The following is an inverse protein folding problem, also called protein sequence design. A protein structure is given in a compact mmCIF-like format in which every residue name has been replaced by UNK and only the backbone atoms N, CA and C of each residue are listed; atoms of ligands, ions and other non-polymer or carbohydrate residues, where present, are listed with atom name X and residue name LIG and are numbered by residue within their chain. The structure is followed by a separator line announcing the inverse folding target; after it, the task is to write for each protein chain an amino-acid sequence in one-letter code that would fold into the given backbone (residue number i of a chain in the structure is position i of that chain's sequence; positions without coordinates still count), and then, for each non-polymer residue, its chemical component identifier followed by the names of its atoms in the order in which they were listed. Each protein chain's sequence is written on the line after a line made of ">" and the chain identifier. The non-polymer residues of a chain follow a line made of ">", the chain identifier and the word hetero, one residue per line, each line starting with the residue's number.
data_IF_979803372322
#
_entry.id   IF_979803372322
#
_cell.length_a   1.000
_cell.length_b   1.000
_cell.length_c   1.000
_cell.angle_alpha   90.00
_cell.angle_beta   90.00
_cell.angle_gamma   90.00
#
_symmetry.space_group_name_H-M   'P 1'
#
loop_
_entity.id
_entity.type
_entity.pdbx_description
1 polymer ?
#
# COMPACT_ATOMS: atom_id res chain seq x y z
N UNK A 1 -21.33 -17.43 -19.45
CA UNK A 1 -20.66 -18.88 -18.48
C UNK A 1 -19.53 -18.62 -18.06
N UNK A 2 -18.97 -19.53 -17.06
CA UNK A 2 -17.78 -19.44 -16.43
C UNK A 2 -16.71 -19.60 -17.46
N UNK A 3 -16.47 -20.26 -18.81
CA UNK A 3 -15.52 -20.69 -19.35
C UNK A 3 -15.58 -20.02 -20.68
N UNK A 4 -16.47 -18.77 -20.52
CA UNK A 4 -16.56 -16.99 -21.66
C UNK A 4 -15.76 -16.57 -21.40
N UNK A 5 -14.65 -16.24 -22.61
CA UNK A 5 -14.17 -14.93 -22.93
C UNK A 5 -14.91 -13.59 -21.80
N UNK A 6 -13.87 -13.39 -20.67
CA UNK A 6 -14.11 -12.02 -20.55
C UNK A 6 -13.80 -11.09 -20.73
N UNK A 7 -12.36 -10.69 -21.02
CA UNK A 7 -11.48 -10.11 -21.73
C UNK A 7 -10.17 -10.51 -22.38
N UNK A 8 -9.42 -9.17 -23.07
CA UNK A 8 -8.28 -9.46 -23.63
C UNK A 8 -7.35 -8.51 -23.23
N UNK A 9 -6.25 -8.85 -22.23
CA UNK A 9 -4.96 -8.25 -21.91
C UNK A 9 -3.70 -8.55 -22.55
N UNK A 10 -3.22 -7.55 -23.20
CA UNK A 10 -2.17 -7.62 -23.73
C UNK A 10 -0.52 -7.26 -23.38
N UNK A 11 -0.01 -8.52 -23.15
CA UNK A 11 1.59 -8.43 -23.20
C UNK A 11 2.46 -8.34 -24.01
N UNK A 12 3.75 -7.61 -23.51
CA UNK A 12 4.84 -6.84 -24.07
C UNK A 12 5.41 -8.57 -25.37
N UNK A 13 4.98 -9.09 -25.70
CA UNK A 13 5.91 -10.92 -25.62
C UNK A 13 6.85 -10.80 -25.70
N UNK A 14 7.98 -11.91 -25.92
CA UNK A 14 9.28 -11.84 -26.15
C UNK A 14 10.16 -11.18 -27.29
N UNK A 15 9.05 -11.62 -28.19
CA UNK A 15 9.62 -10.86 -29.33
C UNK A 15 9.42 -9.74 -30.27
N UNK A 16 9.14 -9.10 -29.10
CA UNK A 16 8.26 -7.72 -29.19
C UNK A 16 6.83 -7.25 -30.41
N UNK A 17 6.57 -8.82 -30.24
CA UNK A 17 4.59 -8.30 -30.89
C UNK A 17 3.99 -8.71 -29.82
N UNK A 18 3.07 -7.27 -28.94
CA UNK A 18 1.69 -7.81 -28.57
C UNK A 18 1.29 -8.96 -28.14
N UNK A 19 1.13 -10.19 -27.25
CA UNK A 19 0.09 -11.39 -27.32
C UNK A 19 -0.96 -10.78 -26.58
N UNK A 20 -2.09 -11.09 -26.97
CA UNK A 20 -3.18 -10.78 -26.20
C UNK A 20 -3.51 -12.15 -25.35
N UNK A 21 -3.85 -11.91 -24.21
CA UNK A 21 -3.97 -13.20 -23.45
C UNK A 21 -5.40 -12.98 -23.13
N UNK A 22 -5.89 -14.07 -23.42
CA UNK A 22 -7.50 -14.13 -23.12
C UNK A 22 -8.00 -14.76 -21.49
N UNK A 23 -8.68 -13.91 -20.81
CA UNK A 23 -8.99 -13.89 -19.40
C UNK A 23 -10.51 -14.40 -19.23
N UNK A 24 -11.01 -15.57 -18.87
CA UNK A 24 -12.23 -16.27 -18.80
C UNK A 24 -12.89 -15.57 -17.87
N UNK A 25 -14.43 -15.62 -17.78
CA UNK A 25 -15.14 -15.12 -16.20
C UNK A 25 -14.79 -16.19 -15.23
N UNK A 26 -14.55 -17.57 -15.06
CA UNK A 26 -14.03 -18.41 -14.46
C UNK A 26 -12.78 -18.06 -13.54
N UNK A 27 -11.94 -18.03 -14.46
CA UNK A 27 -10.65 -17.49 -14.17
C UNK A 27 -10.48 -16.22 -13.22
N UNK A 28 -11.00 -15.26 -13.71
CA UNK A 28 -11.36 -13.91 -13.06
C UNK A 28 -11.90 -14.11 -11.14
N UNK A 29 -13.26 -14.66 -11.18
CA UNK A 29 -13.94 -15.31 -10.08
C UNK A 29 -13.22 -15.67 -9.51
N UNK A 30 -12.43 -17.16 -9.58
CA UNK A 30 -11.51 -18.22 -9.08
C UNK A 30 -10.29 -17.31 -8.21
N UNK A 31 -9.78 -16.29 -9.02
CA UNK A 31 -8.78 -15.34 -8.67
C UNK A 31 -9.18 -14.50 -7.15
N UNK A 32 -10.43 -13.89 -7.67
CA UNK A 32 -11.31 -13.21 -6.86
C UNK A 32 -11.05 -14.23 -5.44
N UNK A 33 -11.96 -15.07 -5.40
CA UNK A 33 -12.15 -16.16 -4.03
C UNK A 33 -10.89 -16.40 -3.89
N UNK A 34 -9.46 -16.90 -4.01
CA UNK A 34 -8.46 -16.61 -3.40
C UNK A 34 -7.95 -15.52 -3.07
N UNK A 35 -8.24 -14.45 -3.42
CA UNK A 35 -7.76 -13.12 -2.39
C UNK A 35 -8.55 -12.36 -1.75
N UNK A 36 -9.74 -13.05 -1.59
CA UNK A 36 -10.49 -12.32 -0.66
C UNK A 36 -10.42 -13.62 0.63
N UNK A 37 -10.15 -14.90 0.91
CA UNK A 37 -9.63 -15.36 1.58
C UNK A 37 -8.20 -15.11 2.72
N UNK A 38 -7.27 -14.44 1.45
CA UNK A 38 -5.97 -13.52 1.91
C UNK A 38 -6.22 -12.46 2.51
N UNK A 39 -7.24 -11.42 2.02
CA UNK A 39 -7.59 -10.44 2.41
C UNK A 39 -8.19 -10.53 3.65
N UNK A 40 -9.04 -11.19 3.77
CA UNK A 40 -9.98 -11.71 4.77
C UNK A 40 -9.52 -10.81 6.27
N UNK A 41 -8.64 -11.17 6.78
CA UNK A 41 -7.94 -10.81 8.48
C UNK A 41 -8.08 -9.27 7.91
N UNK A 42 -7.48 -8.29 6.85
CA UNK A 42 -7.40 -7.23 6.50
C UNK A 42 -8.45 -6.30 6.36
N UNK A 43 -9.94 -6.68 6.25
CA UNK A 43 -10.63 -6.31 5.28
C UNK A 43 -11.73 -5.59 6.82
N UNK A 44 -11.81 -4.12 6.85
CA UNK A 44 -12.73 -4.16 8.07
C UNK A 44 -14.59 -4.88 7.82
N UNK A 45 -15.18 -4.71 9.14
CA UNK A 45 -16.36 -5.31 8.92
C UNK A 45 -17.66 -3.95 7.79
N UNK A 46 -17.16 -3.13 7.72
CA UNK A 46 -17.84 -1.94 6.89
C UNK A 46 -17.14 -2.13 5.14
N UNK A 47 -17.37 -1.02 4.36
CA UNK A 47 -16.85 -0.89 3.07
C UNK A 47 -15.31 -0.57 2.93
N UNK A 48 -14.57 -1.55 2.78
CA UNK A 48 -13.30 -1.36 2.92
C UNK A 48 -12.67 -0.39 2.22
N UNK A 49 -12.06 0.09 2.25
CA UNK A 49 -11.46 1.93 1.69
C UNK A 49 -10.21 1.02 0.52
N UNK A 50 -10.18 1.29 -0.61
CA UNK A 50 -9.51 0.68 -1.65
C UNK A 50 -8.34 2.11 -2.01
N UNK A 51 -7.22 2.35 -2.64
CA UNK A 51 -6.69 3.13 -3.39
C UNK A 51 -6.00 2.35 -4.25
N UNK A 52 -6.55 2.63 -5.44
CA UNK A 52 -5.90 2.40 -7.24
C UNK A 52 -5.60 3.40 -8.06
N UNK A 53 -3.90 2.84 -7.98
CA UNK A 53 -3.60 3.52 -8.92
C UNK A 53 -2.51 3.05 -9.79
N UNK A 54 -2.34 1.92 -9.85
CA UNK A 54 -1.85 0.91 -11.23
C UNK A 54 -2.11 1.03 -12.46
N UNK A 55 -2.00 1.03 -13.31
CA UNK A 55 -2.75 0.53 -14.44
C UNK A 55 -4.09 -0.49 -14.99
N UNK A 56 -5.02 -0.29 -14.68
CA UNK A 56 -5.70 -1.40 -15.08
C UNK A 56 -5.94 -2.50 -16.26
N UNK A 57 -4.99 -1.79 -17.36
CA UNK A 57 -4.31 -2.58 -18.40
C UNK A 57 -3.54 -3.73 -17.96
N UNK A 58 -2.76 -3.38 -16.78
CA UNK A 58 -1.99 -4.50 -16.36
C UNK A 58 -3.06 -5.57 -15.10
N UNK A 59 -2.61 -6.99 -15.84
CA UNK A 59 -2.92 -8.50 -15.37
C UNK A 59 -3.38 -8.19 -13.62
N UNK A 60 -2.18 -7.44 -13.05
CA UNK A 60 -2.47 -7.53 -11.55
C UNK A 60 -3.56 -6.50 -11.20
N UNK A 61 -2.87 -5.27 -11.44
CA UNK A 61 -4.35 -4.18 -10.58
C UNK A 61 -5.78 -4.54 -11.21
N UNK A 62 -6.11 -4.97 -12.88
CA UNK A 62 -7.29 -5.66 -13.28
C UNK A 62 -7.61 -7.05 -12.13
N UNK A 63 -7.14 -7.55 -12.00
CA UNK A 63 -7.52 -8.11 -10.84
C UNK A 63 -8.16 -7.95 -9.32
N UNK A 64 -7.63 -6.99 -9.12
CA UNK A 64 -7.59 -6.07 -7.66
C UNK A 64 -8.72 -5.36 -7.71
N UNK A 65 -9.25 -4.71 -9.33
CA UNK A 65 -10.36 -4.06 -9.29
C UNK A 65 -11.39 -5.14 -9.38
N UNK A 66 -11.69 -6.61 -9.79
CA UNK A 66 -12.61 -6.87 -9.44
C UNK A 66 -12.76 -7.78 -7.64
N UNK A 67 -11.46 -7.95 -7.51
CA UNK A 67 -11.66 -8.23 -5.57
C UNK A 67 -12.45 -7.11 -5.12
N UNK A 68 -11.90 -5.78 -5.33
CA UNK A 68 -12.42 -4.25 -4.81
C UNK A 68 -14.47 -4.49 -5.20
N UNK A 69 -14.77 -4.52 -6.14
CA UNK A 69 -15.67 -5.18 -6.68
C UNK A 69 -16.97 -6.08 -5.92
N UNK A 70 -16.01 -7.21 -5.73
CA UNK A 70 -16.56 -8.54 -5.33
C UNK A 70 -16.86 -7.97 -3.75
N UNK A 71 -15.73 -7.59 -2.88
CA UNK A 71 -15.78 -6.98 -1.54
C UNK A 71 -16.52 -5.89 -1.28
N UNK A 72 -17.08 -5.14 -2.07
CA UNK A 72 -18.14 -4.26 -2.60
C UNK A 72 -17.34 -2.93 -1.48
N UNK A 73 -16.03 -2.90 -2.03
CA UNK A 73 -15.27 -1.80 -1.40
C UNK A 73 -15.60 -0.42 -1.21
N UNK A 74 -15.92 1.18 -1.38
CA UNK A 74 -15.07 2.00 -1.41
C UNK A 74 -14.05 2.10 -2.23
N UNK A 75 -13.97 2.50 -3.61
CA UNK A 75 -12.80 2.14 -4.29
C UNK A 75 -12.17 4.28 -4.79
N UNK A 76 -11.10 4.34 -4.24
CA UNK A 76 -11.24 5.50 -4.67
C UNK A 76 -9.91 5.54 -6.14
N UNK A 77 -9.72 6.57 -6.84
CA UNK A 77 -8.84 6.34 -7.96
C UNK A 77 -7.53 7.68 -7.82
N UNK A 78 -6.24 7.25 -7.59
CA UNK A 78 -5.34 8.47 -7.40
C UNK A 78 -5.41 9.28 -9.08
N UNK A 79 -5.43 10.49 -8.72
CA UNK A 79 -5.03 11.42 -9.34
C UNK A 79 -3.45 11.21 -10.51
N UNK A 80 -2.67 11.05 -9.98
CA UNK A 80 -1.63 10.65 -10.66
C UNK A 80 -0.36 10.40 -9.25
N UNK A 81 0.77 9.40 -10.07
CA UNK A 81 1.84 9.18 -9.01
C UNK A 81 2.49 10.07 -8.15
N UNK A 82 2.81 11.27 -8.49
CA UNK A 82 2.92 12.54 -7.88
C UNK A 82 2.53 13.03 -6.39
N UNK A 83 0.64 12.85 -6.88
CA UNK A 83 -0.52 13.26 -5.95
C UNK A 83 -0.47 12.08 -4.86
N UNK A 84 -0.18 10.87 -4.88
CA UNK A 84 -0.44 9.63 -4.86
C UNK A 84 -0.60 9.67 -3.16
N UNK A 85 0.48 10.43 -2.55
CA UNK A 85 0.85 10.27 -0.48
C UNK A 85 -0.42 11.29 -0.41
N UNK A 86 -0.44 12.39 -1.29
CA UNK A 86 -1.86 13.35 -0.91
C UNK A 86 -2.69 12.69 -0.93
N UNK A 87 -3.25 11.76 -2.07
CA UNK A 87 -4.64 10.94 -2.27
C UNK A 87 -5.05 10.08 -1.01
N UNK A 88 -3.35 9.57 -0.48
CA UNK A 88 -3.81 8.66 0.55
C UNK A 88 -4.18 9.29 1.97
N UNK A 89 -3.19 10.75 2.14
CA UNK A 89 -3.78 10.93 3.06
C UNK A 89 -5.98 11.66 3.17
N UNK A 90 -6.33 11.96 1.71
CA UNK A 90 -7.56 12.66 1.81
C UNK A 90 -8.57 11.37 1.74
N UNK A 91 -8.39 10.06 0.66
CA UNK A 91 -9.05 9.27 1.58
C UNK A 91 -9.14 7.89 2.01
N UNK A 92 -7.74 8.40 3.36
CA UNK A 92 -7.35 7.27 4.15
C UNK A 92 -7.98 5.69 3.67
N UNK A 93 -6.77 5.02 3.13
CA UNK A 93 -7.18 4.32 2.23
C UNK A 93 -6.65 2.66 3.34
N UNK A 94 -7.71 1.50 3.64
CA UNK A 94 -7.01 0.44 4.49
C UNK A 94 -6.55 -0.39 3.30
N UNK A 95 -6.33 -0.72 2.12
CA UNK A 95 -5.82 -1.59 1.33
C UNK A 95 -5.27 -0.82 0.25
N UNK A 96 -3.94 -0.77 -0.29
CA UNK A 96 -3.83 -0.21 -1.47
C UNK A 96 -2.60 -1.49 -2.45
N UNK A 97 -2.99 -1.46 -3.32
CA UNK A 97 -1.71 -2.18 -4.05
C UNK A 97 -0.46 -1.75 -4.44
N UNK A 98 1.00 -2.36 -4.61
CA UNK A 98 1.70 -1.55 -4.29
C UNK A 98 3.07 -2.10 -5.28
N UNK A 99 4.21 -1.78 -5.85
CA UNK A 99 4.96 -2.04 -6.31
C UNK A 99 6.51 -2.05 -5.85
N UNK A 100 7.48 -2.40 -5.88
CA UNK A 100 8.94 -2.49 -5.04
C UNK A 100 9.30 -1.17 -5.42
N UNK A 101 9.12 -0.55 -6.43
CA UNK A 101 10.01 1.13 -6.88
C UNK A 101 9.52 2.30 -6.64
N UNK A 102 7.82 2.09 -5.71
CA UNK A 102 7.01 2.77 -5.13
C UNK A 102 7.60 2.77 -3.72
N UNK A 103 8.07 1.77 -2.98
CA UNK A 103 8.27 1.66 -1.82
C UNK A 103 9.56 2.22 -2.08
N UNK A 104 10.46 1.85 -2.71
CA UNK A 104 11.82 2.69 -2.51
C UNK A 104 12.28 4.34 -2.81
N UNK A 105 11.32 4.88 -3.62
CA UNK A 105 11.10 6.25 -4.06
C UNK A 105 10.24 6.61 -2.59
N UNK A 106 9.25 6.18 -2.12
CA UNK A 106 8.81 6.75 -0.81
C UNK A 106 9.95 6.92 0.24
N UNK A 107 10.76 5.90 0.55
CA UNK A 107 11.60 6.12 1.32
C UNK A 107 12.96 7.05 1.15
N UNK A 108 13.07 7.17 -0.38
CA UNK A 108 14.29 8.12 -0.45
C UNK A 108 13.62 9.45 -0.26
N UNK A 109 12.43 9.66 -0.83
CA UNK A 109 11.43 11.03 0.03
C UNK A 109 11.40 11.24 1.03
N UNK A 110 10.92 10.50 2.20
CA UNK A 110 11.45 10.42 3.58
C UNK A 110 12.56 10.52 4.12
N UNK A 111 13.70 9.70 3.25
CA UNK A 111 14.87 10.55 4.22
C UNK A 111 15.74 11.48 3.75
N UNK A 112 15.19 12.23 2.14
CA UNK A 112 15.49 13.21 2.32
C UNK A 112 14.96 14.16 2.99
N UNK A 113 13.74 14.50 3.54
CA UNK A 113 12.57 15.18 4.09
C UNK A 113 13.10 15.25 5.72
N UNK A 114 13.85 14.00 6.06
CA UNK A 114 14.60 13.63 7.07
C UNK A 114 16.13 14.01 7.35
N UNK A 115 16.53 14.09 6.41
CA UNK A 115 18.26 15.01 6.13
C UNK A 115 17.77 16.12 6.65
N UNK A 116 16.98 17.00 5.47
CA UNK A 116 16.78 18.22 5.79
C UNK A 116 16.26 19.22 7.29
N UNK A 117 15.84 18.10 8.09
CA UNK A 117 15.20 18.73 9.42
C UNK A 117 16.70 19.04 10.33
N UNK A 118 16.60 20.15 11.04
CA UNK A 118 17.84 20.65 11.58
C UNK A 118 17.12 20.61 13.01
N UNK A 119 18.04 20.73 14.55
CA UNK A 119 17.56 21.01 15.56
C UNK A 119 16.95 19.74 16.29
N UNK A 120 16.45 20.09 17.45
CA UNK A 120 15.73 19.12 18.13
C UNK A 120 15.06 17.88 17.13
N UNK A 121 14.62 18.27 16.12
CA UNK A 121 13.55 17.52 15.23
C UNK A 121 14.43 16.45 14.89
N UNK A 122 15.63 16.85 14.06
CA UNK A 122 16.22 15.75 13.69
C UNK A 122 16.81 14.81 14.84
N UNK A 123 16.89 15.23 15.95
CA UNK A 123 17.45 14.73 16.80
C UNK A 123 16.40 13.25 17.09
N UNK A 124 14.95 13.70 17.07
CA UNK A 124 13.92 12.89 18.15
C UNK A 124 13.63 11.84 16.33
N UNK A 125 13.98 12.27 15.09
CA UNK A 125 14.03 11.48 14.30
C UNK A 125 14.75 10.35 14.08
N UNK A 126 16.13 10.95 14.21
CA UNK A 126 17.15 9.83 14.82
C UNK A 126 16.73 8.80 15.42
N UNK A 127 16.13 9.14 17.13
CA UNK A 127 16.43 8.35 17.99
C UNK A 127 15.16 7.50 17.55
N UNK A 128 14.31 8.11 16.37
CA UNK A 128 13.06 6.93 17.03
C UNK A 128 13.12 5.65 15.82
N UNK A 129 13.97 6.35 14.53
CA UNK A 129 15.01 5.31 13.87
C UNK A 129 15.56 4.28 14.55
N UNK A 130 16.09 4.57 15.06
CA UNK A 130 17.20 3.81 16.24
C UNK A 130 16.11 2.95 16.65
N UNK A 131 15.39 3.41 17.82
CA UNK A 131 14.79 2.71 18.37
C UNK A 131 13.72 1.33 17.51
N UNK A 132 13.14 2.18 16.13
CA UNK A 132 12.59 1.01 15.28
C UNK A 132 13.64 -0.16 14.81
N UNK A 133 14.28 0.42 14.75
CA UNK A 133 15.64 -0.55 14.26
C UNK A 133 15.76 -2.09 15.59
N UNK A 134 15.85 -1.15 16.78
CA UNK A 134 16.13 -2.02 18.01
C UNK A 134 14.87 -3.32 17.94
N UNK A 135 13.65 -2.71 17.87
CA UNK A 135 12.49 -3.63 17.60
C UNK A 135 12.66 -4.24 16.17
N UNK A 136 12.26 -4.36 15.32
CA UNK A 136 12.75 -4.79 14.42
C UNK A 136 13.65 -6.19 14.68
N UNK A 137 15.44 -5.95 15.29
CA UNK A 137 16.11 -6.99 15.15
C UNK A 137 15.66 -7.47 16.52
N UNK A 138 14.64 -7.45 17.41
CA UNK A 138 13.92 -8.12 18.84
C UNK A 138 14.85 -7.77 19.97
N UNK A 139 15.73 -7.05 19.73
CA UNK A 139 16.09 -6.05 20.66
C UNK A 139 15.62 -5.82 22.03
N UNK A 140 16.20 -5.94 23.15
CA UNK A 140 15.19 -5.46 24.66
C UNK A 140 15.64 -3.81 24.79
N UNK A 141 14.96 -3.32 24.67
CA UNK A 141 14.27 -1.43 24.94
C UNK A 141 14.65 -1.61 26.48
N UNK A 142 15.74 -0.71 26.84
CA UNK A 142 15.58 -0.16 28.62
C UNK A 142 14.15 0.60 28.83
N UNK A 143 13.94 0.52 30.11
CA UNK A 143 12.98 1.22 30.87
C UNK A 143 12.92 2.78 30.02
N UNK A 144 14.03 3.21 30.39
CA UNK A 144 13.88 5.40 29.35
C UNK A 144 13.80 4.94 28.02
N UNK A 145 14.44 3.86 27.21
CA UNK A 145 13.90 3.44 25.32
C UNK A 145 12.31 3.18 25.88
N UNK A 146 11.80 2.46 26.57
CA UNK A 146 10.68 1.97 26.05
C UNK A 146 9.71 3.34 26.74
N UNK A 147 9.87 4.26 27.47
CA UNK A 147 9.16 5.64 27.77
C UNK A 147 9.29 6.50 26.65
N UNK A 148 10.29 6.86 26.19
CA UNK A 148 10.84 7.39 24.72
C UNK A 148 10.28 6.94 23.35
N UNK A 149 10.33 5.80 23.32
CA UNK A 149 9.69 5.03 22.39
C UNK A 149 7.92 5.53 22.25
N UNK A 150 7.22 5.47 23.73
CA UNK A 150 6.15 5.43 23.51
C UNK A 150 5.68 7.49 23.36
N UNK A 151 6.55 8.26 23.46
CA UNK A 151 6.55 9.38 22.92
C UNK A 151 6.83 9.83 21.70
N UNK A 152 7.76 9.20 21.68
CA UNK A 152 7.80 9.26 19.70
C UNK A 152 6.71 8.56 19.07
N UNK A 153 5.72 7.83 19.33
CA UNK A 153 4.43 6.89 18.96
C UNK A 153 3.98 7.92 18.80
N UNK A 154 3.90 8.92 19.57
CA UNK A 154 2.90 9.84 19.95
C UNK A 154 2.88 11.20 18.86
N UNK A 155 4.14 11.42 19.25
CA UNK A 155 4.46 12.75 18.11
C UNK A 155 5.16 12.95 17.21
N UNK A 156 5.66 11.65 16.84
CA UNK A 156 6.04 11.53 15.54
C UNK A 156 5.96 10.72 14.32
N UNK A 157 5.70 9.39 14.68
CA UNK A 157 5.34 8.23 14.43
C UNK A 157 3.65 8.24 13.65
N UNK A 158 2.82 8.72 14.62
CA UNK A 158 1.14 9.14 14.33
C UNK A 158 1.23 10.40 13.17
N UNK A 159 2.26 11.26 13.64
CA UNK A 159 1.79 12.28 12.59
C UNK A 159 2.78 12.14 10.83
N UNK A 160 3.76 11.14 10.98
CA UNK A 160 3.86 10.06 10.06
C UNK A 160 2.69 9.72 9.37
N UNK A 161 2.45 8.59 9.96
CA UNK A 161 1.22 7.48 9.57
C UNK A 161 0.19 8.63 9.08
N UNK A 162 -0.28 9.20 9.47
CA UNK A 162 -1.50 10.04 9.52
C UNK A 162 -0.95 11.21 7.79
N UNK A 163 0.02 11.49 7.31
CA UNK A 163 0.49 11.63 5.94
C UNK A 163 -0.06 10.27 5.11
N UNK A 164 -0.31 9.25 5.45
CA UNK A 164 -0.87 8.40 4.73
C UNK A 164 -2.34 7.40 5.01
N UNK A 165 -3.22 8.40 5.37
CA UNK A 165 -4.38 8.34 6.04
C UNK A 165 -4.22 7.94 7.30
N UNK A 166 -3.76 7.20 7.51
CA UNK A 166 -3.16 6.38 9.19
C UNK A 166 -4.26 5.30 9.06
N UNK A 167 -4.67 5.06 8.47
CA UNK A 167 -5.64 3.54 8.08
C UNK A 167 -5.15 1.90 7.76
N UNK A 168 -4.00 2.51 7.10
CA UNK A 168 -3.28 1.38 6.12
C UNK A 168 -2.91 0.45 7.12
N UNK A 169 -3.51 -0.64 6.34
CA UNK A 169 -2.74 -2.16 7.24
C UNK A 169 -1.56 -3.15 6.44
#
# INVERSE_FOLDING_TARGET
>A
LRKDPSCIIYTSGTQGNPKGVILSHGGILNNCEGAIDILKPLLSKEQPRFLTWLPLSHSYEHTVQFVQITVAARIFYAESIEKLVKNMGDCSPEIMTAVPRFYQNLYQKINASFKKSTGLKKKLIFKMLELGLKKIKKENLTFFEKTLDSILEKLVRKKIKSQFGGSLK
#
